data_IF_810178602065
#
_entry.id   IF_810178602065
#
_cell.length_a   1.000
_cell.length_b   1.000
_cell.length_c   1.000
_cell.angle_alpha   90.00
_cell.angle_beta   90.00
_cell.angle_gamma   90.00
#
_symmetry.space_group_name_H-M   'P 1'
#
loop_
_entity.id
_entity.type
_entity.pdbx_description
1 polymer ?
#
# COMPACT_ATOMS: atom_id res chain seq x y z
N UNK A 1 -17.59 -9.74 -11.34
CA UNK A 1 -16.99 -9.36 -9.77
C UNK A 1 -16.12 -10.07 -9.73
N UNK A 2 -14.81 -10.09 -10.09
CA UNK A 2 -14.31 -11.12 -9.65
C UNK A 2 -12.71 -11.01 -10.09
N UNK A 3 -12.17 -9.89 -10.52
CA UNK A 3 -10.78 -9.83 -11.21
C UNK A 3 -9.36 -9.26 -9.84
N UNK A 4 -10.01 -8.60 -8.95
CA UNK A 4 -9.42 -8.35 -8.00
C UNK A 4 -8.25 -9.29 -7.38
N UNK A 5 -9.18 -9.94 -6.50
CA UNK A 5 -8.35 -11.39 -5.94
C UNK A 5 -7.62 -12.25 -6.36
N UNK A 6 -8.18 -12.81 -8.09
CA UNK A 6 -7.38 -13.20 -8.97
C UNK A 6 -6.13 -13.10 -8.71
N UNK A 7 -5.65 -11.23 -9.12
CA UNK A 7 -4.25 -10.49 -9.24
C UNK A 7 -3.43 -10.61 -7.90
N UNK A 8 -4.26 -10.42 -6.44
CA UNK A 8 -3.23 -10.61 -5.96
C UNK A 8 -2.38 -11.78 -5.55
N UNK A 9 -3.10 -12.99 -5.40
CA UNK A 9 -2.58 -14.59 -5.48
C UNK A 9 -1.36 -14.34 -6.36
N UNK A 10 -1.94 -14.12 -7.49
CA UNK A 10 -1.24 -13.99 -8.73
C UNK A 10 0.55 -13.13 -8.44
N UNK A 11 0.10 -12.17 -8.00
CA UNK A 11 1.13 -11.52 -7.79
C UNK A 11 1.86 -11.48 -6.60
N UNK A 12 1.42 -12.35 -5.11
CA UNK A 12 2.24 -12.93 -4.46
C UNK A 12 2.91 -14.26 -5.09
N UNK A 13 2.21 -14.62 -5.92
CA UNK A 13 3.32 -15.94 -6.52
C UNK A 13 4.41 -15.43 -7.64
N UNK A 14 4.16 -14.39 -8.54
CA UNK A 14 5.27 -13.47 -8.99
C UNK A 14 6.54 -13.25 -7.83
N UNK A 15 6.26 -12.56 -7.01
CA UNK A 15 7.21 -11.74 -5.74
C UNK A 15 7.89 -13.08 -5.35
N UNK A 16 6.87 -14.06 -5.47
CA UNK A 16 7.85 -15.49 -4.45
C UNK A 16 8.76 -15.92 -5.39
N UNK A 17 8.47 -15.49 -6.71
CA UNK A 17 9.46 -16.33 -7.66
C UNK A 17 10.85 -15.72 -8.13
N UNK A 18 10.43 -13.97 -7.28
CA UNK A 18 11.44 -13.04 -7.86
C UNK A 18 12.32 -12.79 -6.74
N UNK A 19 12.19 -13.23 -5.23
CA UNK A 19 12.61 -13.02 -4.17
C UNK A 19 13.67 -14.11 -4.33
N UNK A 20 14.04 -14.96 -5.06
CA UNK A 20 15.05 -15.59 -5.51
C UNK A 20 15.78 -15.54 -5.67
N UNK A 21 16.17 -14.34 -6.44
CA UNK A 21 16.47 -13.57 -7.55
C UNK A 21 17.26 -12.50 -6.28
N UNK A 22 16.43 -11.62 -5.68
CA UNK A 22 16.73 -10.84 -5.50
C UNK A 22 15.46 -9.68 -4.79
N UNK A 23 15.76 -8.62 -3.61
CA UNK A 23 14.66 -7.75 -3.37
C UNK A 23 13.55 -7.50 -4.58
N UNK A 24 12.17 -7.15 -3.99
CA UNK A 24 11.36 -7.20 -4.77
C UNK A 24 10.15 -5.77 -4.51
N UNK A 25 10.34 -4.87 -5.41
CA UNK A 25 9.32 -3.37 -4.79
C UNK A 25 7.79 -3.75 -5.46
N UNK A 26 6.70 -3.91 -4.93
CA UNK A 26 5.64 -3.93 -5.33
C UNK A 26 4.77 -2.38 -5.70
N UNK A 27 4.34 -1.67 -6.40
CA UNK A 27 3.76 -0.77 -6.50
C UNK A 27 2.06 -1.21 -6.14
N UNK A 28 1.56 -1.15 -5.17
CA UNK A 28 0.66 -1.62 -4.15
C UNK A 28 0.34 -3.45 -3.85
N UNK A 29 0.07 -3.47 -3.30
CA UNK A 29 -0.66 -5.10 -2.50
C UNK A 29 -1.50 -5.12 -1.77
N UNK A 30 -1.69 -6.42 -0.86
CA UNK A 30 -3.00 -6.67 -0.07
C UNK A 30 -3.45 -5.27 0.41
N UNK A 31 -2.74 -4.68 0.70
CA UNK A 31 -3.25 -2.98 1.67
C UNK A 31 -4.04 -2.12 0.84
N UNK A 32 -3.63 -2.04 -0.56
CA UNK A 32 -4.43 -1.44 -1.26
C UNK A 32 -5.57 -1.70 -1.85
N UNK A 33 -5.73 -3.57 -1.65
CA UNK A 33 -6.99 -4.50 -2.38
C UNK A 33 -7.82 -4.06 -1.05
N UNK A 34 -7.63 -4.00 -0.35
CA UNK A 34 -8.26 -3.66 1.38
C UNK A 34 -9.03 -2.91 1.04
N UNK A 35 -8.36 -1.43 1.20
CA UNK A 35 -8.80 -0.08 1.02
C UNK A 35 -9.79 0.16 0.03
N UNK A 36 -9.26 0.01 -1.19
CA UNK A 36 -9.72 0.23 -2.44
C UNK A 36 -11.40 -0.55 -2.28
N UNK A 37 -11.32 -2.05 -2.62
CA UNK A 37 -12.62 -2.70 -2.45
C UNK A 37 -13.39 -2.56 -1.46
N UNK A 38 -12.86 -1.61 0.09
CA UNK A 38 -13.95 -0.99 1.06
C UNK A 38 -14.25 0.11 0.51
N UNK A 39 -13.75 1.23 -0.22
CA UNK A 39 -14.01 1.89 -0.90
C UNK A 39 -14.95 1.84 -1.74
N UNK A 40 -14.82 1.10 -2.47
CA UNK A 40 -16.12 1.17 -4.00
C UNK A 40 -16.81 0.30 -3.59
N UNK A 41 -16.97 -1.05 -2.65
CA UNK A 41 -18.27 -1.08 -2.58
C UNK A 41 -18.73 -1.46 -1.56
N UNK A 42 -18.20 0.57 -0.45
CA UNK A 42 -19.15 0.89 0.37
C UNK A 42 -19.57 -0.12 1.71
N UNK A 43 -18.09 -1.49 1.80
CA UNK A 43 -18.59 -2.30 2.79
C UNK A 43 -17.23 -1.69 3.84
N UNK A 44 -17.64 -2.35 5.37
CA UNK A 44 -16.45 -2.05 6.24
C UNK A 44 -15.09 -2.80 6.17
N UNK A 45 -14.29 -2.22 6.48
CA UNK A 45 -12.44 -2.86 6.42
C UNK A 45 -12.29 -4.26 7.19
N UNK A 46 -13.22 -4.41 8.10
CA UNK A 46 -13.60 -5.85 8.77
C UNK A 46 -14.12 -6.55 7.95
N UNK A 47 -14.95 -6.55 6.90
CA UNK A 47 -15.36 -7.38 6.28
C UNK A 47 -14.61 -8.08 5.23
N UNK A 48 -13.50 -6.80 4.84
CA UNK A 48 -13.19 -7.65 3.75
C UNK A 48 -11.87 -7.84 4.25
N UNK A 49 -11.41 -7.48 5.07
CA UNK A 49 -9.85 -8.84 5.91
C UNK A 49 -10.74 -10.20 6.45
N UNK A 50 -11.83 -10.12 6.70
CA UNK A 50 -12.56 -11.67 6.82
C UNK A 50 -12.95 -12.41 5.15
N UNK A 51 -13.07 -11.12 4.38
CA UNK A 51 -12.50 -12.56 2.93
C UNK A 51 -11.82 -12.80 2.62
N UNK A 52 -10.80 -11.95 2.89
CA UNK A 52 -9.14 -12.21 2.39
C UNK A 52 -8.73 -13.18 3.37
N UNK A 53 -8.91 -13.22 4.89
CA UNK A 53 -8.27 -14.38 5.58
C UNK A 53 -8.07 -15.29 5.41
N UNK A 54 -8.73 -16.11 4.72
CA UNK A 54 -8.32 -17.71 4.15
C UNK A 54 -6.85 -17.49 3.44
N UNK A 55 -6.88 -15.99 2.45
CA UNK A 55 -5.77 -16.21 1.99
C UNK A 55 -4.45 -15.94 2.59
N UNK A 56 -4.27 -15.26 3.60
CA UNK A 56 -3.30 -14.04 4.24
C UNK A 56 -2.35 -15.63 4.22
N UNK A 57 -2.25 -16.61 4.42
CA UNK A 57 -1.15 -17.81 4.73
C UNK A 57 -0.40 -18.26 3.42
N UNK A 58 -1.16 -17.67 1.93
CA UNK A 58 -0.19 -17.72 0.93
C UNK A 58 0.32 -16.35 0.34
N UNK A 59 0.11 -15.49 1.46
CA UNK A 59 0.04 -13.63 0.50
C UNK A 59 1.58 -13.75 1.24
N UNK A 60 2.98 -13.61 0.25
CA UNK A 60 3.93 -13.49 1.11
C UNK A 60 3.88 -11.91 1.52
N UNK A 61 4.56 -12.04 2.98
CA UNK A 61 4.82 -10.87 3.66
C UNK A 61 5.53 -9.66 3.30
N UNK A 62 4.94 -8.31 3.65
CA UNK A 62 6.40 -7.27 2.93
C UNK A 62 6.62 -7.22 4.50
N UNK A 63 8.40 -7.18 3.78
CA UNK A 63 9.21 -6.42 5.00
C UNK A 63 8.78 -5.31 5.56
N UNK A 64 8.09 -4.61 4.76
CA UNK A 64 8.42 -2.64 4.71
C UNK A 64 6.99 -2.68 3.89
N UNK A 65 5.77 -1.64 4.18
CA UNK A 65 4.93 -1.35 3.37
C UNK A 65 5.36 0.30 3.54
N UNK A 66 5.55 1.16 2.26
CA UNK A 66 5.28 2.67 2.92
C UNK A 66 4.35 3.25 2.00
N UNK A 67 3.84 3.95 3.50
CA UNK A 67 1.95 4.71 3.32
C UNK A 67 2.54 6.13 2.63
N UNK A 68 2.66 6.65 1.23
CA UNK A 68 2.16 7.70 0.99
C UNK A 68 1.35 8.36 0.86
N UNK A 69 1.40 9.52 2.35
CA UNK A 69 0.17 10.54 2.71
C UNK A 69 0.47 11.45 2.01
N UNK A 70 -0.54 12.34 1.25
CA UNK A 70 -0.56 13.56 0.51
C UNK A 70 -1.82 14.56 1.54
N UNK A 71 -1.84 15.42 1.15
CA UNK A 71 -3.15 16.91 1.50
C UNK A 71 -3.77 16.35 0.53
N UNK A 72 -4.99 16.85 0.67
CA UNK A 72 -5.87 17.14 -0.51
C UNK A 72 -5.59 18.03 -1.79
N UNK A 73 -4.85 19.41 -0.90
CA UNK A 73 -4.52 20.50 -2.28
C UNK A 73 -3.14 19.91 -2.74
N UNK A 74 -2.47 18.60 -2.21
CA UNK A 74 -1.09 18.49 -3.13
C UNK A 74 -1.56 17.05 -4.32
N UNK A 75 -2.37 16.53 -3.70
CA UNK A 75 -3.43 15.93 -4.86
C UNK A 75 -4.28 16.47 -6.15
N UNK A 76 -4.90 17.26 -5.45
CA UNK A 76 -5.30 17.94 -6.58
C UNK A 76 -4.54 18.60 -7.64
N UNK A 77 -3.49 19.60 -7.00
CA UNK A 77 -2.23 20.27 -8.11
C UNK A 77 -1.47 18.60 -8.82
N UNK A 78 -1.48 17.65 -7.78
CA UNK A 78 -0.87 16.33 -9.41
C UNK A 78 -1.51 15.90 -10.18
N UNK A 79 -2.68 15.81 -10.08
CA UNK A 79 -3.81 15.46 -10.95
C UNK A 79 -4.19 16.40 -12.19
N UNK A 80 -3.83 17.83 -11.48
CA UNK A 80 -4.14 18.72 -12.49
C UNK A 80 -3.55 18.67 -13.67
N UNK A 81 -2.05 18.18 -13.35
CA UNK A 81 -0.80 18.05 -14.06
C UNK A 81 -0.85 16.89 -14.55
N UNK A 82 -1.72 15.65 -14.77
CA UNK A 82 -1.68 14.22 -14.93
C UNK A 82 -2.86 14.76 -16.22
N UNK A 83 -2.03 14.07 -17.79
CA UNK A 83 -2.32 13.77 -18.93
C UNK A 83 -3.38 12.74 -19.14
N UNK A 84 -2.90 11.99 -18.48
CA UNK A 84 -3.77 10.11 -18.18
C UNK A 84 -4.83 10.08 -17.04
N UNK A 85 -5.70 10.34 -17.33
CA UNK A 85 -7.05 10.48 -16.11
C UNK A 85 -7.77 9.28 -16.38
N UNK A 86 -7.94 8.46 -15.62
CA UNK A 86 -8.76 7.08 -15.55
C UNK A 86 -9.92 7.78 -14.86
N UNK A 87 -10.81 6.96 -15.16
CA UNK A 87 -11.83 6.80 -15.29
C UNK A 87 -11.77 6.82 -13.90
N UNK A 88 -11.06 6.04 -12.78
CA UNK A 88 -11.64 5.84 -11.61
C UNK A 88 -11.27 7.10 -11.09
N UNK A 89 -10.25 7.87 -11.32
CA UNK A 89 -9.58 9.11 -11.04
C UNK A 89 -10.71 9.97 -11.09
N UNK A 90 -11.07 9.99 -11.87
CA UNK A 90 -12.75 10.90 -11.98
C UNK A 90 -13.74 10.89 -11.17
N UNK A 91 -13.77 9.65 -11.30
CA UNK A 91 -14.71 9.12 -9.78
C UNK A 91 -14.28 9.44 -8.58
N UNK A 92 -13.34 9.43 -8.37
CA UNK A 92 -12.26 9.50 -7.12
C UNK A 92 -12.79 10.99 -6.95
N UNK A 93 -12.77 12.16 -7.75
CA UNK A 93 -13.36 13.53 -7.18
C UNK A 93 -14.63 13.62 -7.38
N UNK A 94 -15.65 13.18 -8.36
CA UNK A 94 -16.77 13.21 -8.45
C UNK A 94 -17.93 13.10 -7.68
N UNK A 95 -17.52 12.09 -6.85
CA UNK A 95 -18.38 10.96 -6.07
C UNK A 95 -17.96 11.75 -4.82
N UNK A 96 -19.09 12.82 -3.68
CA UNK A 96 -18.37 13.34 -2.91
C UNK A 96 -18.28 12.47 -1.24
N UNK A 97 -16.91 12.92 -0.91
CA UNK A 97 -16.50 12.28 0.18
C UNK A 97 -16.19 10.67 -0.01
N UNK A 98 -16.02 10.42 -1.07
CA UNK A 98 -15.03 9.36 -1.86
C UNK A 98 -13.60 9.47 -1.70
N UNK A 99 -12.99 10.13 -1.65
CA UNK A 99 -11.27 10.36 -1.15
C UNK A 99 -11.38 10.35 -0.15
N UNK A 100 -12.29 11.04 0.92
CA UNK A 100 -12.17 11.02 2.32
C UNK A 100 -11.88 10.19 2.68
N UNK A 101 -13.02 8.95 2.69
CA UNK A 101 -13.32 7.97 2.50
C UNK A 101 -11.78 6.72 2.40
N UNK A 102 -11.72 7.15 1.32
CA UNK A 102 -10.68 5.62 0.81
C UNK A 102 -9.05 6.18 1.65
N UNK A 103 -9.10 7.55 2.20
CA UNK A 103 -7.59 7.87 2.96
C UNK A 103 -8.29 7.47 3.87
N UNK A 104 -8.95 7.62 4.92
CA UNK A 104 -9.43 7.01 5.98
C UNK A 104 -9.59 5.54 5.88
N UNK A 105 -9.61 4.66 4.97
CA UNK A 105 -9.95 3.13 4.57
C UNK A 105 -8.05 3.15 4.92
N UNK A 106 -7.32 3.57 4.09
CA UNK A 106 -5.83 3.67 3.89
C UNK A 106 -5.40 3.71 5.12
N UNK A 107 -5.91 4.94 5.99
CA UNK A 107 -5.11 4.94 7.34
C UNK A 107 -5.42 4.11 8.50
N UNK A 108 -7.01 3.11 8.50
CA UNK A 108 -7.06 2.69 9.36
C UNK A 108 -6.31 1.22 8.75
N UNK A 109 -6.21 0.71 7.90
CA UNK A 109 -5.27 -0.70 7.09
C UNK A 109 -3.91 0.00 7.17
N UNK A 110 -3.77 1.00 7.24
CA UNK A 110 -2.04 0.89 7.56
C UNK A 110 -1.51 1.06 8.88
N UNK A 111 -2.72 1.25 10.26
CA UNK A 111 -2.26 0.92 11.19
C UNK A 111 -2.25 -0.15 12.48
N UNK A 112 -3.35 -0.88 11.53
CA UNK A 112 -3.19 -2.76 11.68
C UNK A 112 -1.92 -3.50 10.62
N UNK A 113 -1.16 -3.09 9.87
CA UNK A 113 -0.01 -3.29 9.27
C UNK A 113 1.27 -3.23 9.83
N UNK A 114 2.05 -4.28 10.52
CA UNK A 114 3.10 -4.10 11.21
C UNK A 114 4.45 -3.88 10.54
N UNK A 115 4.38 -3.80 8.96
CA UNK A 115 5.38 -3.27 8.26
C UNK A 115 5.29 -1.84 7.83
N UNK A 116 4.47 -1.26 8.31
CA UNK A 116 4.29 -0.05 8.07
C UNK A 116 5.07 1.50 8.07
N UNK A 117 5.29 1.98 7.07
CA UNK A 117 5.98 3.28 7.04
C UNK A 117 5.12 4.23 6.63
N UNK A 118 4.95 5.20 7.23
CA UNK A 118 4.03 6.41 6.79
C UNK A 118 5.28 7.41 6.33
N UNK A 119 4.97 8.01 5.07
CA UNK A 119 5.75 8.53 4.39
C UNK A 119 4.64 10.12 4.18
N UNK A 120 5.26 11.45 4.61
CA UNK A 120 4.14 12.34 4.13
C UNK A 120 4.92 12.65 2.50
N UNK A 121 3.98 13.11 2.12
CA UNK A 121 5.03 13.82 0.78
C UNK A 121 4.93 14.93 0.14
N UNK A 122 3.84 15.62 1.18
CA UNK A 122 3.94 17.28 0.60
C UNK A 122 4.75 18.21 0.71
N UNK A 123 5.16 18.79 -0.33
CA UNK A 123 6.40 19.81 -0.32
C UNK A 123 7.65 18.95 -0.44
N UNK A 124 7.43 17.76 -0.99
CA UNK A 124 8.94 17.05 -1.34
C UNK A 124 8.81 16.41 -2.73
N UNK A 125 9.81 16.51 -3.31
CA UNK A 125 10.35 15.64 -4.73
C UNK A 125 10.15 14.02 -4.92
N UNK A 126 10.06 13.69 -5.98
CA UNK A 126 10.49 12.26 -6.00
C UNK A 126 11.55 11.75 -5.41
N UNK A 127 12.52 12.21 -5.59
CA UNK A 127 14.02 12.38 -5.02
C UNK A 127 14.14 12.33 -3.74
N UNK A 128 13.87 12.94 -3.34
CA UNK A 128 13.58 13.60 -1.32
C UNK A 128 12.93 12.02 -1.16
N UNK A 129 11.99 11.57 -2.05
CA UNK A 129 11.17 10.51 -0.76
C UNK A 129 11.88 9.37 -1.46
N UNK A 130 12.61 9.12 -2.53
CA UNK A 130 13.56 7.82 -3.23
C UNK A 130 14.30 7.96 -2.12
N UNK A 131 15.41 9.12 -1.79
CA UNK A 131 16.29 9.35 -0.92
C UNK A 131 16.21 9.07 0.73
N UNK A 132 14.53 9.33 1.09
CA UNK A 132 14.30 8.60 2.66
C UNK A 132 13.63 7.56 2.70
N UNK A 133 13.04 6.71 1.41
CA UNK A 133 13.06 5.82 0.92
C UNK A 133 14.68 4.69 1.43
N UNK A 134 15.48 4.91 0.68
CA UNK A 134 16.61 4.27 0.57
C UNK A 134 17.00 4.23 1.67
N UNK A 135 17.36 5.23 2.34
CA UNK A 135 18.46 5.51 3.86
C UNK A 135 17.26 4.74 4.90
N UNK A 136 16.23 4.65 4.77
CA UNK A 136 15.80 3.59 5.97
C UNK A 136 15.74 2.52 5.71
N UNK A 137 15.79 2.10 4.13
CA UNK A 137 15.97 0.51 3.83
C UNK A 137 17.60 0.38 4.42
N UNK A 138 18.14 1.42 4.15
CA UNK A 138 19.99 1.12 4.34
C UNK A 138 19.82 1.26 5.85
N UNK A 139 19.20 1.42 6.97
CA UNK A 139 19.40 1.97 8.25
C UNK A 139 19.15 0.35 8.66
N UNK A 140 17.49 -0.45 8.23
CA UNK A 140 17.55 -1.32 9.00
C UNK A 140 18.28 -2.85 8.32
N UNK A 141 19.02 -2.06 7.33
CA UNK A 141 20.18 -3.04 6.88
C UNK A 141 20.81 -3.29 7.19
N UNK A 142 22.01 -1.97 8.21
CA UNK A 142 22.78 -1.53 8.86
C UNK A 142 22.67 -2.30 10.54
N UNK A 143 21.55 -2.38 10.78
CA UNK A 143 20.75 -2.75 11.92
C UNK A 143 19.88 -4.26 11.79
N UNK A 144 20.89 -5.41 11.45
CA UNK A 144 20.00 -6.41 11.32
C UNK A 144 19.15 -6.99 12.94
N UNK A 145 17.86 -6.83 13.24
CA UNK A 145 17.36 -7.33 14.72
C UNK A 145 18.48 -7.98 15.03
N UNK A 146 18.57 -7.60 16.43
CA UNK A 146 19.36 -8.29 17.74
C UNK A 146 18.54 -9.35 18.26
N UNK A 147 17.10 -9.26 17.90
CA UNK A 147 16.36 -9.79 18.29
C UNK A 147 15.97 -11.34 17.41
N UNK A 148 16.82 -11.80 16.36
CA UNK A 148 16.49 -13.18 16.01
C UNK A 148 16.89 -14.59 16.54
N UNK A 149 18.23 -13.68 17.96
CA UNK A 149 18.61 -14.71 19.12
C UNK A 149 17.80 -15.01 20.20
N UNK A 150 16.64 -15.60 20.48
CA UNK A 150 16.21 -15.69 21.91
C UNK A 150 14.89 -16.66 21.34
N UNK A 151 14.97 -18.05 21.31
CA UNK A 151 14.35 -18.90 22.12
C UNK A 151 15.21 -20.18 22.12
N UNK A 152 15.17 -20.93 22.90
CA UNK A 152 16.00 -21.91 23.53
C UNK A 152 15.76 -23.30 22.58
#
# INVERSE_FOLDING_TARGET
MGEQRANLLHVSDAVRQHLCRGPVVADRYASSVMACHAAVNQVGLDQVRELIAPFLPYLVAPDVTFYLISSDNSLKERMSTKTDVKQDDTDLYDVPGRLARLRENFQSVAETDPSMVVLPTDGRSPDDLADIIVKHLEGRRAQPDRHRRRHP
#
